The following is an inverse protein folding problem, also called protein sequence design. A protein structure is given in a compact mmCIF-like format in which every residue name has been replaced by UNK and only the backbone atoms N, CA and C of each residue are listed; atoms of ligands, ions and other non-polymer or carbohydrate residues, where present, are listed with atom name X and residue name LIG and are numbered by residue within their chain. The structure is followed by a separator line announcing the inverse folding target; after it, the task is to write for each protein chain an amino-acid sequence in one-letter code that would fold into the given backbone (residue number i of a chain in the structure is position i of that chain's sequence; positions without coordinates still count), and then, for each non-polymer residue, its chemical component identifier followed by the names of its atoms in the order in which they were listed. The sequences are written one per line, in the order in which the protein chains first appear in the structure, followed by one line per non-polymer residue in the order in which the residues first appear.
data_IF_345758062046
#
_entry.id   IF_345758062046
#
_cell.length_a   1.000
_cell.length_b   1.000
_cell.length_c   1.000
_cell.angle_alpha   90.00
_cell.angle_beta   90.00
_cell.angle_gamma   90.00
#
_symmetry.space_group_name_H-M   'P 1'
#
loop_
_entity.id
_entity.type
_entity.pdbx_description
1 polymer ?
#
# COMPACT_ATOMS: atom_id res chain seq x y z
N UNK A 1 -6.67 18.71 26.48
CA UNK A 1 -5.66 18.92 25.67
C UNK A 1 -4.96 18.01 25.79
N UNK A 2 -3.89 17.30 25.17
CA UNK A 2 -2.94 16.35 24.98
C UNK A 2 -1.93 17.11 25.42
N UNK A 3 -1.02 17.01 26.34
CA UNK A 3 0.58 17.59 26.66
C UNK A 3 1.13 17.28 25.92
N UNK A 4 2.06 17.46 25.19
CA UNK A 4 3.20 17.73 24.12
C UNK A 4 4.24 16.12 25.12
N UNK A 5 4.18 16.29 26.12
CA UNK A 5 4.95 14.93 27.27
C UNK A 5 3.92 14.19 27.48
N UNK A 6 2.87 13.80 27.09
CA UNK A 6 2.24 12.85 27.10
C UNK A 6 2.71 11.09 26.67
N UNK A 7 3.11 10.14 27.17
CA UNK A 7 3.52 9.03 26.91
C UNK A 7 3.13 8.66 25.41
N UNK A 8 1.29 8.48 25.78
CA UNK A 8 0.48 8.17 24.73
C UNK A 8 0.53 8.57 23.27
N UNK A 9 1.01 10.00 23.44
CA UNK A 9 1.36 10.63 22.10
C UNK A 9 2.18 10.28 21.33
N UNK A 10 4.06 9.88 22.33
CA UNK A 10 4.68 9.44 21.93
C UNK A 10 4.55 7.97 21.30
N UNK A 11 3.93 7.15 22.32
CA UNK A 11 3.29 5.42 21.91
C UNK A 11 2.86 5.32 20.73
N UNK A 12 1.72 6.34 19.83
CA UNK A 12 1.12 6.64 18.89
C UNK A 12 1.75 6.94 17.50
N UNK A 13 2.83 7.93 17.75
CA UNK A 13 3.26 8.07 16.48
C UNK A 13 4.57 6.99 16.25
N UNK A 14 5.13 6.45 17.43
CA UNK A 14 5.96 5.40 17.05
C UNK A 14 5.08 4.01 16.76
N UNK A 15 3.74 3.73 17.02
CA UNK A 15 2.86 2.67 16.46
C UNK A 15 2.86 2.94 15.17
N UNK A 16 2.22 4.18 14.84
CA UNK A 16 2.12 5.37 13.53
C UNK A 16 3.35 4.60 12.15
N UNK A 17 4.20 5.13 12.99
CA UNK A 17 5.68 4.84 12.23
C UNK A 17 5.79 3.16 11.66
N UNK A 18 5.68 2.31 13.06
CA UNK A 18 6.10 0.80 12.83
C UNK A 18 4.75 0.42 12.01
N UNK A 19 3.74 0.53 12.23
CA UNK A 19 2.49 -0.18 11.13
C UNK A 19 2.71 0.45 9.89
N UNK A 20 3.18 1.66 9.54
CA UNK A 20 3.38 2.10 8.32
C UNK A 20 4.62 1.41 7.55
N UNK A 21 6.12 0.78 8.42
CA UNK A 21 6.44 0.48 7.69
C UNK A 21 6.34 -1.40 7.62
N UNK A 22 5.84 -1.54 8.88
CA UNK A 22 4.69 -2.93 8.83
C UNK A 22 4.06 -3.24 7.35
N UNK A 23 2.80 -2.11 7.12
CA UNK A 23 2.52 -1.92 6.03
C UNK A 23 2.73 -2.43 4.64
N UNK A 24 4.52 -1.82 4.56
CA UNK A 24 4.83 -1.82 3.20
C UNK A 24 5.56 -3.19 2.98
N UNK A 25 5.78 -3.91 4.17
CA UNK A 25 6.42 -5.10 4.28
C UNK A 25 5.05 -6.45 4.05
N UNK A 26 4.06 -6.07 4.02
CA UNK A 26 2.85 -6.94 3.20
C UNK A 26 2.52 -6.62 2.22
N UNK A 27 2.80 -5.27 1.56
CA UNK A 27 2.26 -4.70 0.38
C UNK A 27 3.85 -5.03 -0.38
N UNK A 28 4.04 -6.02 -1.47
CA UNK A 28 5.12 -5.80 -2.68
C UNK A 28 5.11 -4.58 -3.69
N UNK A 29 3.87 -4.23 -3.46
CA UNK A 29 3.46 -3.35 -4.70
C UNK A 29 4.11 -2.09 -4.11
N UNK A 30 4.76 -1.51 -2.84
CA UNK A 30 4.91 -0.51 -1.95
C UNK A 30 6.37 0.10 -2.79
N UNK A 31 6.69 1.31 -3.09
CA UNK A 31 7.91 1.63 -3.78
C UNK A 31 9.40 1.70 -2.98
N UNK A 32 9.29 1.59 -2.20
CA UNK A 32 10.23 0.45 -1.41
C UNK A 32 10.44 -1.19 -1.39
N UNK A 33 9.54 -1.83 -1.69
CA UNK A 33 9.78 -3.44 -1.43
C UNK A 33 10.33 -3.38 -3.18
N UNK A 34 9.58 -2.68 -4.00
CA UNK A 34 10.19 -2.94 -5.67
C UNK A 34 11.24 -2.46 -5.58
N UNK A 35 11.79 -1.49 -5.09
CA UNK A 35 13.16 -0.95 -5.18
C UNK A 35 14.15 -2.61 -4.58
N UNK A 36 13.88 -2.57 -3.60
CA UNK A 36 14.70 -3.97 -2.77
C UNK A 36 14.53 -4.75 -3.99
N UNK A 37 13.54 -5.68 -4.22
CA UNK A 37 13.14 -6.64 -5.28
C UNK A 37 13.76 -6.19 -6.18
N UNK A 38 14.12 -4.72 -6.98
CA UNK A 38 14.81 -4.38 -8.24
C UNK A 38 16.47 -5.19 -8.13
N UNK A 39 16.88 -4.66 -6.77
CA UNK A 39 18.41 -4.73 -6.58
C UNK A 39 18.57 -6.46 -5.94
N UNK A 40 17.57 -6.76 -5.43
CA UNK A 40 17.63 -8.46 -5.26
C UNK A 40 17.68 -9.30 -6.50
N UNK A 41 16.85 -9.05 -7.29
CA UNK A 41 16.76 -9.87 -8.37
C UNK A 41 17.97 -9.64 -9.04
N UNK A 42 18.15 -8.13 -9.54
CA UNK A 42 19.85 -7.98 -10.10
C UNK A 42 20.80 -8.81 -9.62
N UNK A 43 21.17 -8.78 -8.15
CA UNK A 43 22.21 -9.17 -7.67
C UNK A 43 22.29 -10.59 -7.45
N UNK A 44 21.05 -11.37 -7.49
CA UNK A 44 21.10 -12.58 -7.33
C UNK A 44 20.16 -13.61 -8.62
N UNK A 45 19.39 -12.72 -9.66
CA UNK A 45 18.87 -13.36 -10.92
C UNK A 45 17.74 -14.43 -10.74
N UNK A 46 16.97 -14.42 -9.33
CA UNK A 46 15.85 -14.89 -8.87
C UNK A 46 15.08 -13.46 -8.54
N UNK A 47 13.45 -14.01 -9.18
CA UNK A 47 12.56 -13.28 -9.07
C UNK A 47 11.87 -13.46 -7.50
N UNK A 48 10.84 -12.54 -6.89
CA UNK A 48 10.29 -12.71 -5.69
C UNK A 48 9.22 -13.16 -6.16
N UNK A 49 8.37 -14.10 -5.80
CA UNK A 49 7.41 -14.59 -5.56
C UNK A 49 6.16 -13.84 -4.82
N UNK A 50 5.15 -12.63 -4.97
CA UNK A 50 4.26 -11.98 -4.39
C UNK A 50 3.33 -13.14 -3.81
N UNK A 51 2.94 -13.88 -3.79
CA UNK A 51 2.16 -14.62 -2.43
C UNK A 51 2.88 -14.72 -1.23
N UNK A 52 4.28 -15.72 -1.23
CA UNK A 52 4.70 -15.80 0.07
C UNK A 52 5.47 -14.65 0.65
N UNK A 53 5.93 -13.66 -0.03
CA UNK A 53 6.43 -12.39 0.24
C UNK A 53 4.74 -11.69 1.13
N UNK A 54 3.60 -11.80 0.59
CA UNK A 54 2.55 -11.39 1.45
C UNK A 54 2.29 -11.69 2.52
N UNK A 55 2.41 -13.50 2.96
CA UNK A 55 1.92 -14.29 4.05
C UNK A 55 2.91 -13.95 4.73
N UNK A 56 4.40 -14.00 4.53
CA UNK A 56 6.10 -13.49 5.51
C UNK A 56 5.82 -11.68 5.86
N UNK A 57 4.96 -11.21 5.00
CA UNK A 57 4.87 -9.99 5.61
C UNK A 57 3.53 -9.52 6.15
N UNK A 58 2.58 -10.09 6.15
CA UNK A 58 0.92 -10.43 7.07
C UNK A 58 2.05 -10.92 8.65
N UNK A 59 2.51 -12.03 8.64
CA UNK A 59 2.59 -13.09 9.61
C UNK A 59 3.66 -11.94 10.72
N UNK A 60 4.96 -11.08 10.45
CA UNK A 60 5.87 -10.29 11.00
C UNK A 60 4.83 -8.90 11.32
N UNK A 61 4.03 -8.46 10.41
CA UNK A 61 3.11 -7.38 10.63
C UNK A 61 2.41 -7.83 11.85
N UNK A 62 1.73 -8.50 12.31
CA UNK A 62 0.83 -9.25 13.53
C UNK A 62 1.51 -9.31 14.33
N UNK A 63 2.98 -9.71 14.12
CA UNK A 63 3.35 -10.18 14.94
C UNK A 63 3.77 -9.09 15.85
N UNK A 64 4.39 -7.82 15.30
CA UNK A 64 4.73 -6.50 15.33
C UNK A 64 3.46 -5.89 16.38
N UNK A 65 2.15 -5.91 15.87
CA UNK A 65 1.20 -5.58 16.42
C UNK A 65 0.73 -5.74 17.64
N UNK A 66 0.79 -7.38 17.21
CA UNK A 66 0.90 -7.69 19.15
C UNK A 66 1.49 -7.25 20.11
N UNK A 67 2.64 -6.95 19.77
CA UNK A 67 4.29 -6.71 20.55
C UNK A 67 3.26 -5.11 20.94
N UNK A 68 3.37 -4.23 20.11
CA UNK A 68 2.99 -3.09 20.23
C UNK A 68 1.66 -3.11 21.27
N UNK A 69 0.44 -3.81 20.89
CA UNK A 69 -0.25 -3.91 21.66
C UNK A 69 0.00 -3.93 22.90
N UNK A 70 0.64 -5.09 23.45
CA UNK A 70 0.72 -5.66 24.66
C UNK A 70 1.93 -4.00 25.18
N UNK A 71 3.11 -3.64 24.85
CA UNK A 71 3.79 -3.04 24.99
C UNK A 71 2.61 -1.74 25.93
N UNK A 72 1.92 -1.22 25.09
CA UNK A 72 0.74 -0.51 25.49
C UNK A 72 -0.19 -0.40 26.48
N UNK A 73 -0.51 -1.60 26.44
CA UNK A 73 -1.64 -2.43 27.46
C UNK A 73 -1.03 -2.25 28.62
N UNK A 74 -0.09 -3.28 28.82
CA UNK A 74 0.43 -3.98 30.23
C UNK A 74 2.09 -3.59 30.86
N UNK A 75 2.82 -2.78 29.38
CA UNK A 75 3.72 -1.92 29.86
C UNK A 75 3.49 -0.74 30.13
N UNK A 76 3.20 0.33 29.57
CA UNK A 76 2.97 1.52 29.38
C UNK A 76 2.06 2.00 30.23
N UNK A 77 0.68 0.78 30.28
CA UNK A 77 -0.70 1.31 30.98
C UNK A 77 -1.37 2.39 30.30
N UNK A 78 -1.18 2.69 28.90
CA UNK A 78 -1.66 3.67 28.32
C UNK A 78 -3.57 3.90 28.26
N UNK A 79 -4.07 4.89 29.11
CA UNK A 79 -5.55 5.33 28.58
C UNK A 79 -6.05 5.30 27.86
N UNK A 80 -6.49 4.30 27.23
CA UNK A 80 -7.15 4.31 25.74
C UNK A 80 -8.74 4.87 25.81
N UNK A 81 -9.17 5.17 27.08
CA UNK A 81 -10.34 6.30 27.18
C UNK A 81 -10.12 7.52 26.55
N UNK A 82 -8.91 8.27 26.83
CA UNK A 82 -8.66 9.49 26.08
C UNK A 82 -8.28 9.43 24.28
N UNK A 83 -8.61 8.15 23.47
CA UNK A 83 -9.08 8.22 22.46
C UNK A 83 -10.69 7.93 21.95
N UNK A 84 -11.21 7.63 22.63
CA UNK A 84 -12.71 7.69 22.47
C UNK A 84 -13.08 9.09 22.05
N UNK A 85 -13.43 8.60 20.66
CA UNK A 85 -13.83 9.89 19.55
C UNK A 85 -15.31 10.31 19.89
N UNK A 86 -15.64 11.41 20.18
CA UNK A 86 -17.11 11.89 20.24
C UNK A 86 -18.02 11.03 19.21
N UNK A 87 -19.17 10.75 19.91
CA UNK A 87 -19.91 10.18 19.72
C UNK A 87 -20.90 10.69 18.37
N UNK A 88 -20.53 12.52 17.94
CA UNK A 88 -20.99 12.68 17.20
C UNK A 88 -20.05 12.77 15.74
N UNK A 89 -19.01 12.57 16.23
CA UNK A 89 -18.06 12.44 14.88
C UNK A 89 -17.53 10.79 14.61
N UNK A 90 -18.67 10.14 15.69
CA UNK A 90 -18.78 8.68 14.74
C UNK A 90 -19.84 8.68 14.11
N UNK A 91 -20.78 9.30 14.76
CA UNK A 91 -22.47 9.48 13.73
C UNK A 91 -21.61 9.72 12.32
N UNK A 92 -21.16 11.21 12.57
CA UNK A 92 -20.75 11.49 11.14
C UNK A 92 -19.75 10.77 10.12
N UNK A 93 -19.28 9.83 10.50
CA UNK A 93 -18.47 9.07 10.00
C UNK A 93 -19.41 7.71 9.33
N UNK A 94 -20.15 7.31 10.19
CA UNK A 94 -21.39 5.96 10.20
C UNK A 94 -22.21 6.66 8.72
N UNK A 95 -22.46 7.98 9.07
CA UNK A 95 -23.50 8.59 7.71
C UNK A 95 -22.89 8.99 6.35
N UNK A 96 -21.41 8.89 6.00
CA UNK A 96 -20.57 8.69 5.20
C UNK A 96 -20.44 7.87 4.05
N UNK A 97 -21.68 7.53 3.77
CA UNK A 97 -21.74 6.54 2.14
C UNK A 97 -20.47 7.32 1.52
N UNK A 98 -19.76 5.78 1.08
CA UNK A 98 -18.77 5.73 -0.26
C UNK A 98 -19.52 6.24 -0.93
N UNK A 99 -18.51 7.23 -1.88
CA UNK A 99 -19.28 8.31 -3.56
C UNK A 99 -18.79 6.98 -4.10
N UNK A 100 -20.08 6.96 -5.54
CA UNK A 100 -19.74 6.27 -6.84
C UNK A 100 -18.12 5.66 -7.28
N UNK A 101 -17.25 7.32 -6.90
CA UNK A 101 -16.16 7.42 -7.76
C UNK A 101 -15.19 6.17 -6.38
N UNK A 102 -15.57 6.71 -5.26
CA UNK A 102 -14.83 5.96 -4.32
C UNK A 102 -15.30 4.17 -4.52
N UNK A 103 -16.18 3.76 -4.86
CA UNK A 103 -16.55 2.35 -4.81
C UNK A 103 -16.54 1.78 -6.11
N UNK A 104 -16.08 2.50 -7.20
CA UNK A 104 -15.73 1.66 -8.57
C UNK A 104 -14.02 1.62 -8.53
N UNK A 105 -13.54 2.88 -7.98
CA UNK A 105 -11.70 2.69 -7.97
C UNK A 105 -11.77 1.79 -6.97
N UNK A 106 -12.16 1.55 -5.48
CA UNK A 106 -11.77 -0.01 -4.87
C UNK A 106 -12.04 -1.08 -5.93
N UNK A 107 -13.04 -0.96 -6.58
CA UNK A 107 -13.47 -2.46 -7.49
C UNK A 107 -12.13 -2.73 -8.50
N UNK A 108 -11.62 -1.18 -9.07
CA UNK A 108 -10.50 -1.80 -9.81
C UNK A 108 -9.07 -1.91 -9.21
N UNK A 109 -9.13 -1.51 -7.93
CA UNK A 109 -7.85 -1.43 -7.11
C UNK A 109 -7.99 -3.30 -6.44
N UNK A 110 -9.15 -3.72 -6.22
CA UNK A 110 -9.08 -5.02 -6.42
C UNK A 110 -9.05 -5.68 -7.39
N UNK A 111 -9.43 -5.89 -8.57
CA UNK A 111 -9.20 -6.35 -9.72
C UNK A 111 -7.94 -6.03 -9.90
N UNK A 112 -6.94 -5.37 -9.70
CA UNK A 112 -5.79 -5.12 -10.16
C UNK A 112 -4.69 -6.17 -9.59
N UNK A 113 -4.80 -5.85 -7.50
CA UNK A 113 -4.48 -6.86 -7.00
C UNK A 113 -4.70 -8.32 -7.51
N UNK A 114 -5.95 -8.66 -8.15
CA UNK A 114 -6.44 -9.69 -8.12
C UNK A 114 -5.45 -10.57 -9.55
N UNK A 115 -5.74 -9.60 -10.29
CA UNK A 115 -4.75 -9.53 -11.76
C UNK A 115 -3.48 -10.13 -11.73
N UNK A 116 -2.51 -9.27 -10.27
CA UNK A 116 -1.06 -10.01 -9.87
C UNK A 116 -1.27 -10.75 -9.41
N UNK A 117 -1.95 -11.44 -8.05
CA UNK A 117 -1.76 -12.94 -7.66
C UNK A 117 -2.68 -13.95 -8.30
N UNK A 118 -3.59 -14.02 -9.33
CA UNK A 118 -4.24 -14.56 -9.89
C UNK A 118 -3.13 -15.92 -10.72
N UNK A 119 -2.11 -15.27 -11.69
CA UNK A 119 -1.41 -16.04 -12.19
C UNK A 119 -0.48 -16.63 -11.64
N UNK A 120 0.01 -16.34 -9.71
CA UNK A 120 0.85 -17.12 -9.12
C UNK A 120 -0.03 -18.38 -8.46
N UNK A 121 -1.47 -17.93 -7.88
CA UNK A 121 -2.43 -18.55 -7.72
C UNK A 121 -3.06 -20.31 -8.55
N UNK A 122 -3.14 -20.28 -9.48
CA UNK A 122 -3.49 -20.74 -10.66
C UNK A 122 -2.81 -20.57 -11.79
N UNK A 123 -1.38 -21.28 -12.00
CA UNK A 123 -0.87 -20.63 -13.24
C UNK A 123 -1.42 -21.89 -14.53
N UNK A 124 -2.62 -23.08 -14.48
CA UNK A 124 -2.93 -23.96 -15.12
C UNK A 124 -4.33 -23.06 -15.99
N UNK A 125 -4.32 -21.76 -15.61
CA UNK A 125 -5.64 -21.32 -16.00
C UNK A 125 -5.31 -21.00 -17.34
N UNK A 126 -6.13 -20.99 -18.30
CA UNK A 126 -6.12 -19.80 -19.46
C UNK A 126 -5.79 -18.59 -19.70
N UNK A 127 -5.17 -17.54 -20.30
CA UNK A 127 -4.90 -16.37 -20.00
C UNK A 127 -4.05 -15.56 -19.14
N UNK A 128 -3.87 -16.54 -18.09
CA UNK A 128 -2.78 -16.60 -16.69
C UNK A 128 -1.16 -16.03 -17.24
N UNK A 129 -1.20 -16.76 -18.13
CA UNK A 129 0.16 -16.53 -18.86
C UNK A 129 0.33 -15.70 -19.33
N UNK A 130 -0.83 -14.67 -20.17
CA UNK A 130 -0.69 -13.61 -20.57
C UNK A 130 -0.16 -12.40 -19.52
N UNK A 131 -1.33 -12.62 -18.22
CA UNK A 131 -1.44 -11.47 -16.76
C UNK A 131 0.23 -11.74 -16.71
N UNK A 132 1.03 -12.81 -16.66
CA UNK A 132 2.41 -13.57 -15.76
C UNK A 132 3.05 -12.30 -16.88
N UNK A 133 3.18 -12.21 -18.16
CA UNK A 133 3.92 -11.60 -18.80
C UNK A 133 4.20 -10.42 -19.14
N UNK A 134 2.81 -9.62 -18.40
CA UNK A 134 1.97 -8.47 -18.56
C UNK A 134 3.24 -7.60 -17.39
N UNK A 135 3.58 -8.16 -16.27
CA UNK A 135 3.88 -8.29 -15.42
C UNK A 135 3.00 -7.01 -14.15
N UNK A 136 4.18 -6.54 -12.98
CA UNK A 136 3.51 -5.50 -12.61
C UNK A 136 2.97 -4.09 -13.24
N UNK A 137 3.95 -4.01 -13.96
CA UNK A 137 4.05 -2.51 -14.57
C UNK A 137 2.75 -2.55 -15.72
N UNK A 138 2.82 -3.99 -16.49
CA UNK A 138 1.52 -3.87 -17.54
C UNK A 138 0.46 -3.60 -17.11
N UNK A 139 -0.28 -4.70 -15.84
CA UNK A 139 -0.81 -4.58 -15.72
C UNK A 139 -1.66 -2.72 -14.53
N UNK A 140 -0.17 -2.62 -13.91
CA UNK A 140 -0.51 -0.82 -13.49
C UNK A 140 -1.09 0.00 -14.44
N UNK A 141 -0.19 -0.29 -15.44
CA UNK A 141 -0.87 0.67 -16.66
C UNK A 141 -1.57 0.14 -17.19
N UNK A 142 -2.69 -0.71 -17.22
CA UNK A 142 -3.95 -1.29 -17.69
C UNK A 142 -5.05 -0.46 -16.75
N UNK A 143 -4.41 -0.66 -15.40
CA UNK A 143 -5.53 -0.54 -14.50
C UNK A 143 -5.42 0.92 -14.44
N UNK A 144 -4.13 2.03 -14.10
CA UNK A 144 -4.29 3.63 -14.25
C UNK A 144 -4.96 3.75 -15.72
N UNK A 145 -4.97 3.33 -16.97
CA UNK A 145 -5.64 3.58 -18.17
C UNK A 145 -7.32 3.49 -17.87
N UNK A 146 -7.55 2.48 -17.53
CA UNK A 146 -8.82 1.76 -17.07
C UNK A 146 -9.73 3.47 -16.19
N UNK A 147 -8.79 3.36 -15.07
CA UNK A 147 -9.39 4.37 -14.24
C UNK A 147 -9.45 5.92 -15.22
N UNK A 148 -8.74 6.38 -16.04
CA UNK A 148 -8.43 7.88 -16.85
C UNK A 148 -9.88 7.63 -17.93
N UNK A 149 -10.24 6.27 -18.40
CA UNK A 149 -10.99 6.31 -19.41
C UNK A 149 -12.42 6.02 -18.78
N UNK A 150 -12.59 5.77 -17.33
CA UNK A 150 -13.57 5.40 -16.74
C UNK A 150 -14.02 6.81 -15.92
N UNK A 151 -15.37 7.69 -16.73
CA UNK A 151 -16.04 8.59 -15.57
C UNK A 151 -16.94 8.51 -15.23
N UNK A 152 -17.22 9.20 -14.41
CA UNK A 152 -18.12 9.37 -13.10
C UNK A 152 -18.10 10.69 -12.90
N UNK A 153 -20.14 11.21 -13.18
CA UNK A 153 -20.38 12.58 -12.96
C UNK A 153 -19.44 13.27 -14.01
N UNK A 154 -18.93 13.08 -15.41
CA UNK A 154 -18.39 14.34 -16.26
C UNK A 154 -17.40 14.12 -15.89
N UNK A 155 -16.55 13.39 -14.96
CA UNK A 155 -15.05 13.75 -14.68
C UNK A 155 -14.72 12.33 -14.76
N UNK A 156 -13.21 11.56 -15.67
CA UNK A 156 -12.56 11.01 -14.95
C UNK A 156 -12.35 10.39 -13.65
N UNK A 157 -12.00 9.29 -13.58
CA UNK A 157 -11.72 8.90 -12.16
C UNK A 157 -10.23 9.15 -11.66
N UNK A 158 -9.37 9.41 -12.21
CA UNK A 158 -8.24 9.79 -12.07
C UNK A 158 -7.67 10.72 -14.00
N UNK A 159 -7.66 12.15 -13.31
CA UNK A 159 -7.19 12.96 -14.53
C UNK A 159 -5.22 12.82 -14.37
N UNK A 160 -5.13 11.76 -15.10
CA UNK A 160 -3.62 11.67 -15.70
C UNK A 160 -2.78 13.05 -16.12
N UNK A 161 -3.23 13.96 -16.35
CA UNK A 161 -2.63 15.39 -16.81
C UNK A 161 -2.15 16.15 -15.06
N UNK A 162 -3.27 15.83 -14.76
CA UNK A 162 -3.12 16.72 -13.03
C UNK A 162 -2.51 15.50 -12.11
N UNK A 163 -2.64 14.60 -12.53
CA UNK A 163 -1.88 13.77 -11.28
C UNK A 163 -0.24 13.44 -11.79
N UNK A 164 0.49 13.77 -13.17
CA UNK A 164 1.36 13.94 -13.38
C UNK A 164 2.27 15.17 -13.12
N UNK A 165 1.34 15.97 -13.14
CA UNK A 165 2.34 17.33 -12.78
C UNK A 165 1.90 18.22 -11.14
N UNK A 166 1.36 17.21 -10.57
CA UNK A 166 0.93 17.88 -8.90
C UNK A 166 1.11 16.67 -8.09
N UNK A 167 1.16 15.02 -8.59
CA UNK A 167 1.33 13.99 -7.27
C UNK A 167 2.17 13.13 -7.68
N UNK A 168 2.76 13.23 -8.94
CA UNK A 168 4.36 12.38 -8.97
C UNK A 168 5.36 13.25 -8.45
N UNK A 169 5.79 12.43 -7.74
CA UNK A 169 7.34 12.86 -7.26
C UNK A 169 8.42 12.82 -8.13
N UNK A 170 8.78 13.84 -9.02
CA UNK A 170 9.27 13.68 -10.17
C UNK A 170 11.05 13.56 -9.50
N UNK A 171 11.86 14.65 -8.45
CA UNK A 171 12.74 14.20 -7.63
C UNK A 171 12.93 13.26 -7.25
N UNK A 172 12.20 12.07 -6.61
CA UNK A 172 12.27 10.79 -6.42
C UNK A 172 13.17 9.93 -7.58
N UNK A 173 11.96 9.96 -8.08
CA UNK A 173 12.04 9.16 -9.65
C UNK A 173 13.14 9.08 -10.41
N UNK A 174 13.32 10.53 -10.54
CA UNK A 174 15.09 11.02 -11.27
C UNK A 174 15.97 9.98 -10.32
N UNK A 175 16.21 10.71 -8.99
CA UNK A 175 17.25 9.84 -7.98
C UNK A 175 17.41 8.29 -8.37
N UNK A 176 16.09 7.46 -8.19
CA UNK A 176 15.57 6.15 -8.61
C UNK A 176 16.74 6.01 -9.72
N UNK A 177 16.30 6.41 -11.15
CA UNK A 177 16.52 6.14 -12.52
C UNK A 177 17.99 6.49 -12.90
N UNK A 178 18.70 7.48 -11.75
CA UNK A 178 20.19 7.62 -11.88
C UNK A 178 20.99 6.34 -11.15
N UNK A 179 20.45 5.85 -10.11
CA UNK A 179 20.88 5.10 -9.12
C UNK A 179 20.89 3.91 -9.42
N UNK A 180 20.19 3.28 -10.03
CA UNK A 180 20.09 1.95 -10.68
C UNK A 180 21.16 1.34 -11.59
N UNK A 181 21.48 2.81 -12.67
CA UNK A 181 22.77 1.98 -13.63
C UNK A 181 23.97 2.23 -12.67
N UNK A 182 23.98 3.07 -11.52
CA UNK A 182 25.03 3.34 -10.89
C UNK A 182 25.35 2.35 -10.08
N UNK A 183 24.26 1.30 -9.85
CA UNK A 183 24.50 0.02 -9.16
C UNK A 183 25.11 -1.15 -9.70
N UNK A 184 25.67 -0.85 -11.24
CA UNK A 184 25.57 -1.42 -11.95
C UNK A 184 27.27 -1.56 -12.77
N UNK A 185 27.75 -0.05 -12.22
CA UNK A 185 28.89 -0.20 -12.22
C UNK A 185 30.17 -0.33 -11.31
#
# INVERSE_FOLDING_TARGET
GFSKKDPLISFCIVTITITAFGGSLVMPFHGGALIYEGFFTQATGVTIAYVPFIIYGFVITALISIILFLTGKYLLRLDAQKFALPEEMLQELEQKQATKQQRISFIILLAFIAALLLPELLPGVPGMALLSKLGLVGIACIAILAMNFITVEEQPLIDLSRTFTKHVQWPLLLLLAVTFPLADA
#
